data_IF_946176191835
#
_entry.id   IF_946176191835
#
_cell.length_a   1.000
_cell.length_b   1.000
_cell.length_c   1.000
_cell.angle_alpha   90.00
_cell.angle_beta   90.00
_cell.angle_gamma   90.00
#
_symmetry.space_group_name_H-M   'P 1'
#
loop_
_entity.id
_entity.type
_entity.pdbx_description
1 polymer ?
#
# COMPACT_ATOMS: atom_id res chain seq x y z
N UNK A 1 -1.97 10.63 -23.63
CA UNK A 1 -1.34 10.56 -21.97
C UNK A 1 -0.56 11.70 -21.35
N UNK A 2 -1.99 11.96 -20.29
CA UNK A 2 -0.78 12.96 -19.28
C UNK A 2 0.46 12.48 -18.76
N UNK A 3 1.67 13.41 -18.49
CA UNK A 3 2.57 13.47 -17.42
C UNK A 3 1.83 13.63 -15.96
N UNK A 4 1.88 12.76 -15.39
CA UNK A 4 2.34 13.64 -13.97
C UNK A 4 2.98 14.31 -13.44
N UNK A 5 2.47 15.37 -12.93
CA UNK A 5 3.51 16.70 -11.70
C UNK A 5 4.56 16.11 -10.63
N UNK A 6 5.47 17.10 -10.71
CA UNK A 6 6.71 16.49 -9.40
C UNK A 6 5.75 15.97 -8.55
N UNK A 7 5.13 16.89 -7.89
CA UNK A 7 4.09 16.35 -7.21
C UNK A 7 3.43 15.22 -6.69
N UNK A 8 2.68 14.66 -7.40
CA UNK A 8 2.25 13.62 -7.82
C UNK A 8 3.09 12.19 -7.54
N UNK A 9 4.51 12.45 -8.80
CA UNK A 9 5.63 11.57 -8.34
C UNK A 9 6.13 11.62 -7.12
N UNK A 10 6.30 12.71 -6.57
CA UNK A 10 6.70 12.79 -5.28
C UNK A 10 5.95 11.90 -4.11
N UNK A 11 4.42 12.16 -4.43
CA UNK A 11 3.17 11.76 -3.19
C UNK A 11 3.34 9.87 -3.72
N UNK A 12 3.47 9.49 -5.08
CA UNK A 12 4.09 7.74 -5.18
C UNK A 12 5.07 7.22 -4.75
N UNK A 13 6.12 8.35 -5.10
CA UNK A 13 7.42 7.64 -3.67
C UNK A 13 7.36 7.66 -2.44
N UNK A 14 6.85 8.68 -1.96
CA UNK A 14 6.46 8.45 -0.66
C UNK A 14 5.93 7.55 -0.20
N UNK A 15 4.79 6.99 -0.55
CA UNK A 15 3.54 5.92 -0.43
C UNK A 15 3.99 4.22 -0.81
N UNK A 16 5.05 4.35 -2.02
CA UNK A 16 5.87 3.33 -1.93
C UNK A 16 6.99 3.16 -0.80
N UNK A 17 7.64 3.92 -0.54
CA UNK A 17 8.79 3.76 0.83
C UNK A 17 7.63 3.36 1.99
N UNK A 18 6.97 4.02 1.98
CA UNK A 18 6.04 3.59 3.62
C UNK A 18 5.41 2.08 3.05
N UNK A 19 4.73 1.64 2.13
CA UNK A 19 4.60 0.34 2.06
C UNK A 19 5.83 -0.52 2.02
N UNK A 20 6.86 -0.38 1.14
CA UNK A 20 8.12 -1.12 1.66
C UNK A 20 8.32 -1.07 3.21
N UNK A 21 8.50 -0.09 4.34
CA UNK A 21 8.64 -0.02 5.51
C UNK A 21 7.75 -1.01 5.74
N UNK A 22 6.34 -0.80 6.03
CA UNK A 22 5.09 -1.97 6.31
C UNK A 22 5.37 -3.36 6.19
N UNK A 23 5.83 -3.70 4.38
CA UNK A 23 6.30 -5.00 4.29
C UNK A 23 7.48 -5.42 5.49
N UNK A 24 8.35 -4.61 5.44
CA UNK A 24 9.64 -5.01 6.00
C UNK A 24 9.30 -5.12 7.60
N UNK A 25 8.30 -4.09 8.57
CA UNK A 25 7.94 -4.66 9.56
C UNK A 25 6.91 -5.89 9.92
N UNK A 26 6.44 -6.23 9.01
CA UNK A 26 5.20 -7.64 8.91
C UNK A 26 5.91 -8.51 8.80
N UNK A 27 7.48 -8.83 7.92
CA UNK A 27 8.62 -9.70 8.23
C UNK A 27 9.16 -9.68 9.32
N UNK A 28 8.97 -8.61 10.01
CA UNK A 28 10.38 -9.09 11.21
C UNK A 28 9.59 -9.21 12.22
N UNK A 29 7.98 -9.06 12.27
CA UNK A 29 7.26 -9.24 13.61
C UNK A 29 6.17 -10.64 13.41
N UNK A 30 6.81 -11.26 11.94
CA UNK A 30 6.23 -12.63 11.99
C UNK A 30 7.13 -13.51 10.75
N UNK A 31 8.06 -13.74 11.40
CA UNK A 31 9.28 -14.43 11.01
C UNK A 31 9.27 -15.82 10.46
N UNK A 32 8.59 -15.67 8.78
CA UNK A 32 8.15 -17.45 8.27
C UNK A 32 9.46 -17.73 8.00
N UNK A 33 9.04 -19.16 8.15
CA UNK A 33 9.88 -20.09 7.55
C UNK A 33 10.92 -20.35 6.52
N UNK A 34 10.01 -19.57 5.76
CA UNK A 34 10.81 -19.13 3.89
C UNK A 34 10.10 -17.90 4.16
N UNK A 35 11.07 -16.93 3.92
CA UNK A 35 10.65 -15.48 3.80
C UNK A 35 9.85 -15.16 2.05
N UNK A 36 9.43 -14.75 2.03
CA UNK A 36 8.84 -14.62 0.09
C UNK A 36 10.22 -14.20 -0.62
N UNK A 37 9.91 -14.50 -1.62
CA UNK A 37 10.57 -14.16 -2.75
C UNK A 37 10.57 -12.56 -2.58
N UNK A 38 11.95 -11.55 -2.85
CA UNK A 38 12.28 -10.03 -2.67
C UNK A 38 11.02 -9.51 -4.14
N UNK A 39 11.14 -10.03 -5.44
CA UNK A 39 10.24 -10.13 -6.14
C UNK A 39 8.91 -10.14 -5.86
N UNK A 40 8.58 -11.21 -5.27
CA UNK A 40 6.90 -10.29 -4.73
C UNK A 40 6.89 -9.36 -3.93
N UNK A 41 7.79 -8.82 -3.35
CA UNK A 41 7.93 -7.76 -2.30
C UNK A 41 7.44 -6.51 -3.33
N UNK A 42 8.31 -6.35 -3.99
CA UNK A 42 9.07 -5.92 -5.53
C UNK A 42 7.69 -5.70 -5.92
N UNK A 43 7.13 -6.57 -6.69
CA UNK A 43 5.69 -7.02 -7.53
C UNK A 43 4.86 -5.71 -6.48
N UNK A 44 4.09 -6.49 -5.44
CA UNK A 44 3.25 -5.49 -4.82
C UNK A 44 3.05 -3.84 -4.51
N UNK A 45 4.82 -3.78 -4.04
CA UNK A 45 5.08 -2.18 -4.00
C UNK A 45 4.54 -1.60 -5.46
N UNK A 46 5.19 -2.15 -6.27
CA UNK A 46 5.44 -1.41 -7.93
C UNK A 46 3.57 -1.88 -8.60
N UNK A 47 2.88 -2.35 -8.31
CA UNK A 47 1.53 -2.81 -8.85
C UNK A 47 0.96 -1.58 -7.68
N UNK A 48 0.85 -1.65 -6.08
CA UNK A 48 0.26 -0.05 -5.55
C UNK A 48 0.48 1.41 -6.20
N UNK A 49 1.96 1.69 -6.43
CA UNK A 49 2.43 2.68 -6.96
C UNK A 49 1.86 2.63 -8.61
N UNK A 50 1.90 1.75 -9.58
CA UNK A 50 0.91 1.51 -10.93
C UNK A 50 -0.49 2.26 -10.56
N UNK A 51 -1.23 1.35 -9.58
CA UNK A 51 -2.61 1.73 -9.54
C UNK A 51 -2.62 3.24 -9.20
N UNK A 52 -1.56 3.53 -8.12
CA UNK A 52 -1.85 5.27 -7.95
C UNK A 52 -1.58 6.15 -8.75
N UNK A 53 -0.39 5.83 -9.48
CA UNK A 53 0.09 6.66 -11.18
C UNK A 53 -1.24 6.56 -12.18
N UNK A 54 -2.20 5.41 -12.26
CA UNK A 54 -3.50 5.26 -13.00
C UNK A 54 -4.22 6.30 -12.24
N UNK A 55 -4.55 6.54 -11.18
CA UNK A 55 -5.64 7.57 -10.22
C UNK A 55 -5.12 9.07 -10.32
N UNK A 56 -3.89 9.15 -10.69
CA UNK A 56 -3.69 10.58 -10.32
C UNK A 56 -3.76 11.00 -12.07
N UNK A 57 -3.40 10.26 -12.66
CA UNK A 57 -3.68 10.74 -14.67
C UNK A 57 -5.00 10.84 -14.45
N UNK A 58 -5.84 9.78 -14.58
CA UNK A 58 -7.73 10.02 -14.21
C UNK A 58 -8.06 11.44 -13.46
N UNK A 59 -7.61 11.66 -12.84
CA UNK A 59 -7.42 12.90 -11.79
C UNK A 59 -8.28 12.56 -10.70
N UNK A 60 -8.43 11.64 -10.44
CA UNK A 60 -9.11 10.97 -8.92
C UNK A 60 -8.63 10.94 -7.93
N UNK A 61 -7.80 11.96 -7.65
CA UNK A 61 -6.98 11.54 -6.44
C UNK A 61 -8.15 11.54 -5.27
N UNK A 62 -8.91 11.84 -5.14
CA UNK A 62 -9.99 11.53 -4.12
C UNK A 62 -10.26 9.77 -3.66
N UNK A 63 -9.55 9.34 -4.46
CA UNK A 63 -9.82 7.89 -4.59
C UNK A 63 -8.62 7.52 -4.46
N UNK A 64 -7.32 8.37 -4.13
CA UNK A 64 -6.24 7.42 -3.55
C UNK A 64 -6.35 6.94 -2.28
N UNK A 65 -7.57 7.76 -0.78
CA UNK A 65 -7.14 7.90 0.25
C UNK A 65 -7.98 6.03 0.41
N UNK A 66 -9.08 6.17 -0.63
CA UNK A 66 -10.35 4.72 -0.79
C UNK A 66 -8.92 3.79 -1.00
N UNK A 67 -8.04 3.31 -1.66
CA UNK A 67 -6.99 2.51 -1.58
C UNK A 67 -5.86 2.15 -0.46
N UNK A 68 -5.78 3.06 0.50
CA UNK A 68 -4.54 2.42 1.45
C UNK A 68 -4.98 0.92 1.75
N UNK A 69 -6.39 0.75 2.50
CA UNK A 69 -6.38 -0.52 3.11
C UNK A 69 -6.23 -1.65 2.11
N UNK A 70 -6.52 -1.62 0.67
CA UNK A 70 -6.14 -2.31 -0.23
C UNK A 70 -4.76 -2.49 -0.50
N UNK A 71 -3.76 -1.45 -0.52
CA UNK A 71 -2.62 -1.66 -0.14
C UNK A 71 -1.82 -2.46 1.06
N UNK A 72 -2.45 -2.03 1.84
CA UNK A 72 -1.85 -2.38 3.25
C UNK A 72 -2.09 -4.24 3.12
N UNK A 73 -3.24 -4.61 2.37
CA UNK A 73 -3.52 -6.02 2.65
C UNK A 73 -2.61 -6.64 0.96
N UNK A 74 -2.52 -6.12 0.17
CA UNK A 74 -1.73 -6.38 -0.79
C UNK A 74 0.05 -6.80 -0.62
N UNK A 75 0.37 -5.75 0.31
CA UNK A 75 1.91 -5.77 1.03
C UNK A 75 2.21 -6.61 2.23
N UNK A 76 0.97 -6.69 2.78
CA UNK A 76 1.36 -7.77 3.77
C UNK A 76 0.64 -9.21 4.00
N UNK A 77 -0.14 -9.59 2.61
CA UNK A 77 -0.39 -10.82 2.57
C UNK A 77 1.01 -11.99 2.09
N UNK A 78 2.12 -11.60 1.74
CA UNK A 78 3.79 -12.22 1.50
C UNK A 78 3.66 -12.88 2.95
N UNK A 79 3.72 -12.37 3.98
CA UNK A 79 4.31 -12.41 5.81
C UNK A 79 3.33 -12.87 6.55
N UNK A 80 1.56 -12.35 6.22
CA UNK A 80 0.90 -12.67 7.24
C UNK A 80 0.09 -13.63 6.51
N UNK A 81 -1.29 -14.67 7.59
CA UNK A 81 -2.18 -15.49 6.73
C UNK A 81 -2.85 -14.61 5.90
N UNK A 82 -4.30 -15.11 5.69
CA UNK A 82 -5.20 -13.98 4.73
C UNK A 82 -6.03 -13.44 6.10
N UNK A 83 -6.38 -13.80 7.00
CA UNK A 83 -7.02 -13.16 8.45
C UNK A 83 -6.50 -11.82 8.89
N UNK A 84 -5.65 -12.25 9.29
CA UNK A 84 -4.58 -11.08 9.85
C UNK A 84 -3.98 -10.20 8.43
N UNK A 85 -4.00 -10.19 7.59
CA UNK A 85 -3.71 -9.22 6.01
C UNK A 85 -4.82 -8.27 6.15
N UNK A 86 -6.27 -9.12 5.97
CA UNK A 86 -7.07 -8.79 6.21
C UNK A 86 -7.66 -7.45 7.35
N UNK A 87 -7.01 -8.11 8.39
CA UNK A 87 -7.25 -7.19 9.78
C UNK A 87 -7.13 -6.11 9.96
N UNK A 88 -5.94 -5.85 9.46
CA UNK A 88 -4.93 -5.18 8.97
C UNK A 88 -5.47 -4.05 7.98
N UNK A 89 -6.03 -4.40 6.61
CA UNK A 89 -6.54 -3.82 6.05
C UNK A 89 -8.14 -3.11 6.51
N UNK A 90 -8.79 -3.53 7.58
CA UNK A 90 -9.88 -2.89 7.92
C UNK A 90 -9.67 -2.20 8.90
N UNK A 91 -8.51 -1.91 10.15
CA UNK A 91 -7.86 -0.91 10.48
C UNK A 91 -7.23 -0.07 9.70
N UNK A 92 -6.45 -0.19 8.74
CA UNK A 92 -6.37 1.02 7.96
C UNK A 92 -7.81 1.60 7.84
N UNK A 93 -9.12 0.91 7.20
CA UNK A 93 -9.85 1.60 6.65
C UNK A 93 -10.12 2.42 7.88
N UNK A 94 -10.88 2.15 9.09
CA UNK A 94 -11.27 2.28 10.61
C UNK A 94 -10.65 3.97 10.90
N UNK A 95 -8.68 4.03 10.39
CA UNK A 95 -8.04 5.18 10.78
C UNK A 95 -8.28 6.27 10.15
N UNK A 96 -8.50 5.67 8.67
CA UNK A 96 -9.23 6.67 7.25
C UNK A 96 -10.41 7.78 8.18
N UNK A 97 -11.75 6.58 8.02
CA UNK A 97 -12.42 6.73 8.58
C UNK A 97 -12.68 7.70 9.64
N UNK A 98 -11.82 7.49 11.30
CA UNK A 98 -11.48 8.72 12.35
C UNK A 98 -11.12 9.98 11.65
N UNK A 99 -10.02 10.13 10.45
CA UNK A 99 -9.32 11.16 10.63
C UNK A 99 -10.69 11.87 9.63
N UNK A 100 -11.83 11.76 8.95
CA UNK A 100 -12.51 12.29 8.24
C UNK A 100 -13.65 13.46 8.88
N UNK A 101 -13.38 12.79 10.39
CA UNK A 101 -14.06 13.59 11.91
C UNK A 101 -13.44 14.76 12.36
N UNK A 102 -12.38 15.15 11.97
CA UNK A 102 -11.46 15.93 12.68
C UNK A 102 -11.03 17.39 12.05
#
# INVERSE_FOLDING_TARGET
MGLLGAEDEELVSKVGESLAALAAAASATHPCSAPPPESVILGAVGGAEWVMRSQLLERRSERLTELVPDFVYLVTMPFLDREEALELSRRARELLDEDEFR
#
